data_IF_572610515400
#
_entry.id   IF_572610515400
#
_cell.length_a   1.000
_cell.length_b   1.000
_cell.length_c   1.000
_cell.angle_alpha   90.00
_cell.angle_beta   90.00
_cell.angle_gamma   90.00
#
_symmetry.space_group_name_H-M   'P 1'
#
loop_
_entity.id
_entity.type
_entity.pdbx_description
1 polymer ?
#
# COMPACT_ATOMS: atom_id res chain seq x y z
N UNK A 1 -4.32 -54.07 12.77
CA UNK A 1 -2.99 -53.06 12.59
C UNK A 1 -2.34 -54.25 11.40
N UNK A 2 -1.81 -53.09 10.06
CA UNK A 2 -1.71 -54.23 8.97
C UNK A 2 0.31 -53.82 8.84
N UNK A 3 0.65 -55.31 8.98
CA UNK A 3 1.98 -55.49 9.05
C UNK A 3 2.54 -55.62 7.69
N UNK A 4 3.59 -54.54 6.77
CA UNK A 4 3.67 -54.19 5.63
C UNK A 4 5.57 -54.76 5.58
N UNK A 5 5.89 -56.03 5.28
CA UNK A 5 6.68 -56.89 5.27
C UNK A 5 7.46 -56.36 3.94
N UNK A 6 8.61 -55.35 3.74
CA UNK A 6 9.07 -55.32 2.49
C UNK A 6 10.65 -55.95 2.70
N UNK A 7 10.41 -57.36 2.35
CA UNK A 7 11.90 -58.00 1.80
C UNK A 7 12.43 -57.83 0.29
N UNK A 8 13.95 -57.40 0.35
CA UNK A 8 14.30 -56.64 -0.76
C UNK A 8 14.46 -57.87 -1.94
N UNK A 9 13.71 -58.78 -2.04
CA UNK A 9 13.72 -60.02 -3.26
C UNK A 9 13.07 -59.24 -4.08
N UNK A 10 13.87 -60.08 -5.92
CA UNK A 10 13.60 -58.86 -7.16
C UNK A 10 12.48 -58.71 -7.80
N UNK A 11 11.41 -59.18 -7.04
CA UNK A 11 9.89 -59.27 -7.08
C UNK A 11 9.07 -58.31 -5.76
N UNK A 12 8.83 -57.26 -5.50
CA UNK A 12 7.67 -56.64 -4.37
C UNK A 12 6.40 -57.53 -3.95
N UNK A 13 5.86 -58.14 -3.31
CA UNK A 13 4.97 -59.11 -3.21
C UNK A 13 4.28 -58.36 -1.42
N UNK A 14 3.40 -58.18 -0.83
CA UNK A 14 3.12 -58.06 0.55
C UNK A 14 1.82 -58.90 0.74
N UNK A 15 1.96 -58.96 2.06
CA UNK A 15 0.90 -60.50 2.90
C UNK A 15 -0.06 -59.65 3.58
N UNK A 16 -1.28 -60.74 4.08
CA UNK A 16 -2.47 -60.14 4.87
C UNK A 16 -2.40 -61.00 6.04
N UNK A 17 -2.07 -60.42 7.53
CA UNK A 17 -1.76 -61.22 8.55
C UNK A 17 -2.32 -62.62 8.50
N UNK A 18 -3.49 -63.26 7.99
CA UNK A 18 -4.49 -64.47 7.90
C UNK A 18 -3.71 -65.24 7.63
N UNK A 19 -2.86 -64.55 6.59
CA UNK A 19 -2.45 -66.14 5.81
C UNK A 19 -1.09 -65.48 5.01
N UNK A 20 -0.42 -65.93 5.76
CA UNK A 20 1.58 -65.43 5.66
C UNK A 20 1.75 -66.48 3.89
N UNK A 21 1.14 -67.58 4.01
CA UNK A 21 1.07 -68.11 2.39
C UNK A 21 0.28 -67.39 0.98
N UNK A 22 -0.34 -66.37 1.32
CA UNK A 22 -0.80 -65.49 -0.06
C UNK A 22 -0.13 -64.36 -0.26
N UNK A 23 0.21 -64.36 -1.12
CA UNK A 23 1.41 -63.34 -1.60
C UNK A 23 0.35 -62.83 -2.67
N UNK A 24 0.28 -61.12 -2.65
CA UNK A 24 -0.58 -60.19 -3.41
C UNK A 24 0.69 -59.28 -4.45
N UNK A 25 1.16 -59.62 -5.75
CA UNK A 25 1.97 -59.08 -6.35
C UNK A 25 1.59 -57.52 -6.33
N UNK A 26 2.17 -56.22 -6.32
CA UNK A 26 1.75 -54.89 -6.75
C UNK A 26 1.73 -54.91 -8.75
N UNK A 27 0.60 -54.74 -8.82
CA UNK A 27 0.22 -54.58 -10.12
C UNK A 27 0.93 -53.42 -10.95
N UNK A 28 1.51 -53.50 -12.06
CA UNK A 28 2.72 -52.69 -12.64
C UNK A 28 1.70 -51.48 -13.21
N UNK A 29 1.64 -50.16 -12.24
CA UNK A 29 1.31 -48.91 -12.63
C UNK A 29 1.24 -48.44 -13.95
N UNK A 30 1.30 -48.48 -14.85
CA UNK A 30 1.14 -48.34 -16.52
C UNK A 30 0.16 -47.28 -16.85
N UNK A 31 0.33 -46.02 -15.59
CA UNK A 31 -0.34 -44.91 -16.02
C UNK A 31 0.71 -44.03 -16.08
N UNK A 32 1.29 -43.67 -16.62
CA UNK A 32 2.03 -42.33 -17.07
C UNK A 32 0.99 -41.43 -16.56
N UNK A 33 1.90 -40.90 -15.87
CA UNK A 33 1.12 -39.51 -14.78
C UNK A 33 1.27 -38.46 -16.36
N UNK A 34 1.34 -38.26 -16.85
CA UNK A 34 1.80 -36.68 -17.50
C UNK A 34 1.55 -36.05 -16.22
N UNK A 35 2.53 -35.68 -15.82
CA UNK A 35 2.35 -34.72 -14.69
C UNK A 35 3.18 -33.14 -15.78
N UNK A 36 1.79 -32.62 -16.40
CA UNK A 36 1.93 -31.26 -17.49
C UNK A 36 2.44 -30.48 -15.90
N UNK A 37 3.66 -30.09 -16.34
CA UNK A 37 4.55 -28.87 -15.56
C UNK A 37 3.75 -27.54 -16.03
N UNK A 38 3.08 -27.75 -14.71
CA UNK A 38 2.06 -26.40 -14.48
C UNK A 38 3.21 -25.68 -14.22
N UNK A 39 3.09 -24.48 -15.26
CA UNK A 39 3.86 -23.43 -14.92
C UNK A 39 3.88 -22.69 -13.63
N UNK A 40 5.02 -22.23 -12.93
CA UNK A 40 5.17 -21.83 -11.60
C UNK A 40 3.91 -20.65 -11.66
N UNK A 41 2.91 -21.28 -10.68
CA UNK A 41 1.83 -20.03 -10.40
C UNK A 41 2.55 -18.46 -9.64
N UNK A 42 2.74 -17.69 -10.31
CA UNK A 42 2.81 -16.50 -9.89
C UNK A 42 1.92 -15.61 -8.50
N UNK A 43 1.93 -16.35 -7.20
CA UNK A 43 1.48 -16.21 -6.26
C UNK A 43 1.03 -14.86 -6.15
N UNK A 44 2.45 -14.19 -5.93
CA UNK A 44 2.05 -12.58 -5.95
C UNK A 44 1.44 -12.08 -6.81
N UNK A 45 1.68 -12.36 -8.22
CA UNK A 45 0.09 -11.42 -9.24
C UNK A 45 -1.08 -11.79 -9.16
N UNK A 46 -1.49 -13.59 -8.74
CA UNK A 46 -2.52 -13.47 -8.17
C UNK A 46 -3.24 -13.28 -6.78
N UNK A 47 -2.62 -12.53 -6.31
CA UNK A 47 -2.68 -11.59 -4.54
C UNK A 47 -3.04 -10.28 -5.11
N UNK A 48 -2.48 -9.39 -6.41
CA UNK A 48 -2.57 -8.53 -6.67
C UNK A 48 -3.95 -8.81 -7.37
N UNK A 49 -4.05 -9.23 -7.88
CA UNK A 49 -5.30 -9.53 -8.60
C UNK A 49 -6.60 -9.62 -7.34
N UNK A 50 -6.43 -9.83 -6.79
CA UNK A 50 -7.67 -10.53 -5.96
C UNK A 50 -7.72 -9.20 -4.95
N UNK A 51 -6.62 -8.87 -4.31
CA UNK A 51 -6.68 -7.47 -3.14
C UNK A 51 -6.52 -6.37 -4.08
N UNK A 52 -5.92 -6.08 -5.15
CA UNK A 52 -6.44 -4.78 -5.76
C UNK A 52 -6.64 -4.88 -6.83
N UNK A 53 -6.54 -5.47 -8.11
CA UNK A 53 -7.64 -5.19 -9.14
C UNK A 53 -8.92 -5.71 -8.99
N UNK A 54 -9.48 -6.46 -8.03
CA UNK A 54 -11.29 -6.71 -7.54
C UNK A 54 -12.16 -5.78 -7.48
N UNK A 55 -10.95 -4.57 -6.78
CA UNK A 55 -11.92 -2.86 -7.01
C UNK A 55 -12.03 -2.34 -8.43
N UNK A 56 -11.40 -2.34 -9.12
CA UNK A 56 -11.06 -2.16 -10.46
C UNK A 56 -12.16 -2.50 -11.71
N UNK A 57 -12.66 -1.68 -12.41
CA UNK A 57 -13.44 -1.30 -13.15
C UNK A 57 -12.85 -1.43 -14.73
N UNK A 58 -12.96 -2.66 -14.68
CA UNK A 58 -12.25 -3.42 -15.86
C UNK A 58 -13.60 -3.25 -17.19
N UNK A 59 -13.02 -2.80 -18.20
CA UNK A 59 -14.06 -3.39 -19.53
C UNK A 59 -14.49 -4.62 -19.53
N UNK A 60 -15.75 -5.11 -19.47
CA UNK A 60 -16.35 -6.24 -19.67
C UNK A 60 -16.13 -7.05 -21.13
N UNK A 61 -15.64 -6.08 -22.47
CA UNK A 61 -15.18 -6.31 -23.43
C UNK A 61 -14.18 -6.67 -23.50
N UNK A 62 -13.06 -6.91 -22.83
CA UNK A 62 -12.04 -7.62 -22.73
C UNK A 62 -11.99 -9.03 -23.12
N UNK A 63 -10.99 -9.64 -23.80
CA UNK A 63 -10.85 -11.48 -24.15
C UNK A 63 -9.80 -11.61 -22.77
N UNK A 64 -10.08 -12.73 -22.47
CA UNK A 64 -9.30 -13.66 -21.70
C UNK A 64 -7.57 -13.11 -21.74
N UNK A 65 -7.17 -13.46 -23.12
CA UNK A 65 -5.97 -12.85 -23.37
C UNK A 65 -5.75 -11.40 -23.03
N UNK A 66 -6.74 -10.06 -23.20
CA UNK A 66 -5.52 -9.15 -22.70
C UNK A 66 -6.29 -8.49 -21.47
N UNK A 67 -7.02 -9.64 -21.11
CA UNK A 67 -7.10 -8.99 -19.25
C UNK A 67 -6.04 -10.03 -18.98
N UNK A 68 -5.26 -10.56 -19.13
CA UNK A 68 -4.19 -11.31 -18.41
C UNK A 68 -3.14 -10.53 -18.81
N UNK A 69 -2.68 -9.77 -20.23
CA UNK A 69 -1.66 -8.88 -20.46
C UNK A 69 -1.91 -7.83 -19.70
N UNK A 70 -3.38 -7.10 -19.56
CA UNK A 70 -3.56 -5.78 -18.46
C UNK A 70 -2.84 -6.18 -17.29
N UNK A 71 -3.28 -7.66 -16.57
CA UNK A 71 -2.91 -7.43 -15.28
C UNK A 71 -1.67 -7.63 -15.16
N UNK A 72 -0.91 -8.50 -16.01
CA UNK A 72 0.25 -8.12 -16.27
C UNK A 72 1.70 -7.10 -15.76
N UNK A 73 0.85 -6.17 -17.21
CA UNK A 73 0.87 -4.36 -17.33
C UNK A 73 0.85 -3.78 -16.25
N UNK A 74 -0.13 -3.94 -15.38
CA UNK A 74 -0.41 -3.63 -13.95
C UNK A 74 0.39 -4.30 -12.75
N UNK A 75 0.69 -5.39 -12.55
CA UNK A 75 1.47 -5.56 -11.84
C UNK A 75 2.86 -5.10 -12.00
N UNK A 76 3.08 -5.40 -13.06
CA UNK A 76 4.96 -4.77 -13.66
C UNK A 76 5.42 -3.23 -12.77
N UNK A 77 4.00 -2.86 -12.78
CA UNK A 77 4.20 -1.16 -12.91
C UNK A 77 3.07 -0.79 -11.56
N UNK A 78 3.07 -1.53 -10.37
CA UNK A 78 1.92 -1.69 -9.45
C UNK A 78 2.79 -0.67 -8.53
N UNK A 79 3.97 -0.29 -8.25
CA UNK A 79 4.43 0.88 -7.49
C UNK A 79 4.33 2.12 -8.00
N UNK A 80 4.06 2.20 -9.23
CA UNK A 80 3.61 3.69 -9.52
C UNK A 80 2.10 3.83 -9.02
N UNK A 81 1.48 2.66 -8.72
CA UNK A 81 -0.11 3.72 -8.32
C UNK A 81 -0.09 3.25 -6.79
N UNK A 82 -0.91 4.30 -6.50
CA UNK A 82 -1.26 4.31 -4.99
C UNK A 82 -1.65 2.46 -4.24
N UNK A 83 -0.78 2.38 -3.06
CA UNK A 83 -1.38 1.01 -2.20
C UNK A 83 -1.83 1.54 -0.69
N UNK A 84 -2.34 0.33 -0.57
CA UNK A 84 -3.37 0.78 1.17
C UNK A 84 -1.65 0.48 2.53
N UNK A 85 -1.12 -0.42 1.67
CA UNK A 85 0.88 0.48 2.21
C UNK A 85 1.48 1.68 2.07
N UNK A 86 1.65 2.03 0.87
CA UNK A 86 1.79 3.05 0.55
C UNK A 86 1.29 3.85 -0.06
N UNK A 87 0.28 4.76 0.51
CA UNK A 87 -0.64 5.36 -0.05
C UNK A 87 -0.10 7.74 -0.31
N UNK A 88 0.75 7.44 -0.48
CA UNK A 88 1.20 8.69 -0.87
C UNK A 88 2.96 8.38 -1.18
N UNK A 89 3.54 9.05 -2.51
CA UNK A 89 4.72 8.80 -2.76
C UNK A 89 5.65 10.07 -2.42
N UNK A 90 6.57 9.85 -1.88
CA UNK A 90 7.85 10.27 -1.20
C UNK A 90 9.02 10.39 -2.23
N UNK A 91 9.54 11.26 -2.36
CA UNK A 91 10.43 11.46 -3.20
C UNK A 91 11.75 11.80 -1.79
N UNK A 92 12.77 11.05 -2.21
CA UNK A 92 13.78 11.01 -1.47
C UNK A 92 15.34 11.73 -1.28
N UNK A 93 15.45 12.15 -1.27
CA UNK A 93 16.60 13.54 -1.12
C UNK A 93 16.40 14.84 -2.16
N UNK A 94 15.42 15.20 -2.06
CA UNK A 94 14.54 16.58 -2.94
C UNK A 94 13.65 17.11 -1.63
N UNK A 95 14.66 17.24 -0.69
CA UNK A 95 14.13 18.18 0.49
C UNK A 95 13.63 19.48 -0.21
N UNK A 96 13.40 20.34 0.29
CA UNK A 96 12.89 22.18 -0.18
C UNK A 96 13.19 22.80 0.94
N UNK A 97 13.59 23.40 1.03
CA UNK A 97 14.09 24.69 1.73
C UNK A 97 13.33 26.04 1.54
N UNK A 98 12.55 26.43 2.25
CA UNK A 98 11.79 27.36 2.16
C UNK A 98 12.58 28.74 2.41
N UNK A 99 12.97 29.83 1.86
CA UNK A 99 13.71 30.89 2.07
C UNK A 99 13.20 31.96 2.40
N UNK A 100 13.34 32.79 3.81
CA UNK A 100 12.55 33.74 3.98
C UNK A 100 13.39 35.16 3.32
N UNK A 101 12.58 36.16 3.45
CA UNK A 101 13.16 37.51 2.82
C UNK A 101 13.33 38.31 4.16
N UNK A 102 13.50 37.73 4.91
CA UNK A 102 13.71 38.53 6.58
C UNK A 102 14.48 37.37 7.69
N UNK A 103 15.37 38.10 8.73
CA UNK A 103 15.94 37.60 9.36
C UNK A 103 14.99 37.39 11.03
N UNK A 104 15.60 36.70 11.83
CA UNK A 104 15.18 37.02 13.64
C UNK A 104 15.32 38.47 13.72
N UNK A 105 14.46 39.06 14.85
CA UNK A 105 12.93 38.27 15.16
C UNK A 105 12.48 38.56 14.13
N UNK A 106 11.25 37.79 13.87
CA UNK A 106 10.25 36.97 13.09
C UNK A 106 8.88 38.44 13.46
N UNK A 107 8.41 39.12 12.28
CA UNK A 107 7.04 39.46 12.86
C UNK A 107 5.83 38.88 13.39
N UNK A 108 5.24 40.07 14.56
CA UNK A 108 3.89 39.18 15.13
C UNK A 108 2.73 38.23 13.92
N UNK A 109 2.98 38.49 12.82
CA UNK A 109 2.26 38.16 11.61
C UNK A 109 2.23 36.76 11.43
N UNK A 110 3.70 35.91 11.63
CA UNK A 110 4.03 35.17 11.59
C UNK A 110 4.10 33.85 12.65
N UNK A 111 3.60 34.75 14.19
CA UNK A 111 3.78 34.03 15.14
C UNK A 111 1.60 33.88 15.76
N UNK A 112 1.34 33.33 14.57
CA UNK A 112 -0.66 33.96 14.48
C UNK A 112 -1.15 32.75 15.68
N UNK A 113 -1.83 32.97 16.59
CA UNK A 113 -3.07 32.14 17.02
C UNK A 113 -3.90 31.30 16.15
N UNK A 114 -4.37 29.98 16.30
CA UNK A 114 -5.22 29.36 16.08
C UNK A 114 -6.65 30.80 16.29
N UNK A 115 -7.58 30.31 15.01
CA UNK A 115 -8.98 31.04 15.01
C UNK A 115 -9.97 30.37 16.08
N UNK A 116 -10.57 30.78 16.47
CA UNK A 116 -11.36 29.86 17.28
C UNK A 116 -12.66 29.54 16.28
N UNK A 117 -12.81 28.00 16.10
CA UNK A 117 -13.81 27.05 15.63
C UNK A 117 -14.72 26.87 16.08
N UNK A 118 -15.29 26.27 15.38
CA UNK A 118 -17.19 25.96 15.66
C UNK A 118 -16.93 24.22 16.14
N UNK A 119 -17.83 23.92 16.82
CA UNK A 119 -18.01 21.82 17.42
C UNK A 119 -17.39 21.70 16.32
N UNK A 120 -18.32 21.84 15.51
CA UNK A 120 -18.47 20.89 13.73
C UNK A 120 -16.76 21.15 13.18
N UNK A 121 -16.34 22.20 13.48
CA UNK A 121 -15.37 22.29 12.35
C UNK A 121 -14.03 21.80 13.41
N UNK A 122 -14.13 22.20 14.48
CA UNK A 122 -12.69 21.40 15.47
C UNK A 122 -13.02 19.66 15.39
N UNK A 123 -14.08 18.98 15.23
CA UNK A 123 -14.34 17.20 15.32
C UNK A 123 -13.99 17.51 13.46
N UNK A 124 -14.43 18.28 12.69
CA UNK A 124 -13.73 17.92 11.37
C UNK A 124 -11.79 18.07 11.58
N UNK A 125 -11.56 18.77 11.85
CA UNK A 125 -10.31 19.35 12.27
C UNK A 125 -9.39 18.09 12.90
N UNK A 126 -9.84 17.59 14.18
CA UNK A 126 -9.41 16.39 14.89
C UNK A 126 -9.19 15.17 13.86
N UNK A 127 -10.43 14.43 12.82
CA UNK A 127 -10.80 13.49 11.84
C UNK A 127 -9.42 14.16 10.90
N UNK A 128 -9.23 15.14 10.47
CA UNK A 128 -8.21 14.96 9.35
C UNK A 128 -6.84 15.10 9.65
N UNK A 129 -6.29 15.71 11.31
CA UNK A 129 -5.51 15.94 11.74
C UNK A 129 -4.67 14.30 12.02
N UNK A 130 -5.64 13.32 12.60
CA UNK A 130 -5.02 11.94 12.66
C UNK A 130 -4.77 11.88 11.48
N UNK A 131 -5.45 11.74 10.14
CA UNK A 131 -5.51 11.39 8.82
C UNK A 131 -3.96 11.24 8.42
N UNK A 132 -3.77 12.79 8.48
CA UNK A 132 -2.44 13.11 8.13
C UNK A 132 -0.86 12.72 9.17
N UNK A 133 -1.53 12.27 10.55
CA UNK A 133 -0.54 11.74 11.66
C UNK A 133 -0.60 10.34 11.27
N UNK A 134 -1.25 9.64 10.51
CA UNK A 134 -1.17 8.44 10.85
C UNK A 134 -0.58 8.31 9.04
N UNK A 135 -0.82 8.82 7.98
CA UNK A 135 0.40 9.10 7.13
C UNK A 135 1.41 9.50 7.49
N UNK A 136 2.12 9.92 8.35
CA UNK A 136 3.17 10.68 8.80
C UNK A 136 3.44 11.82 7.65
N UNK A 137 2.58 12.57 7.35
CA UNK A 137 2.73 13.84 6.76
C UNK A 137 2.95 15.13 7.34
N UNK A 138 2.15 14.79 8.58
CA UNK A 138 2.60 16.24 9.93
C UNK A 138 3.20 15.29 10.72
N UNK A 139 3.77 16.37 11.86
CA UNK A 139 4.53 15.70 13.12
C UNK A 139 3.68 16.36 14.43
N UNK A 140 4.11 16.29 15.46
CA UNK A 140 4.07 17.08 16.55
C UNK A 140 5.54 17.60 16.86
N UNK A 141 5.69 18.81 17.33
CA UNK A 141 7.26 19.82 17.30
C UNK A 141 7.44 19.17 18.92
N UNK A 142 8.55 18.81 18.65
CA UNK A 142 9.01 18.13 19.42
C UNK A 142 9.87 19.29 21.40
N UNK A 143 9.73 18.09 22.12
CA UNK A 143 9.87 19.01 23.48
C UNK A 143 10.90 20.35 23.51
N UNK A 144 12.06 19.93 22.61
CA UNK A 144 12.93 20.59 22.19
C UNK A 144 13.12 21.34 21.22
N UNK A 145 11.87 21.51 20.79
CA UNK A 145 11.50 22.32 19.25
C UNK A 145 10.78 23.22 19.25
N UNK A 146 11.02 24.98 19.35
CA UNK A 146 10.17 26.12 19.36
C UNK A 146 9.64 26.17 17.91
N UNK A 147 8.38 26.03 17.70
CA UNK A 147 7.97 26.71 16.80
C UNK A 147 7.49 27.99 16.46
N UNK A 148 8.67 28.62 16.09
CA UNK A 148 8.40 30.18 15.90
C UNK A 148 7.49 30.93 14.84
N UNK A 149 7.28 29.95 13.87
CA UNK A 149 6.03 30.40 12.71
C UNK A 149 4.74 29.78 12.94
N UNK A 150 3.71 30.05 13.24
CA UNK A 150 2.72 29.68 13.27
C UNK A 150 1.49 29.98 12.29
N UNK A 151 1.00 29.47 11.19
CA UNK A 151 0.16 29.62 10.52
C UNK A 151 -1.00 28.81 11.05
N UNK A 152 -2.65 30.01 11.04
CA UNK A 152 -3.38 29.10 11.21
C UNK A 152 -4.47 28.32 10.09
N UNK A 153 -5.26 27.48 10.90
CA UNK A 153 -5.66 26.69 10.09
C UNK A 153 -7.62 26.81 9.88
N UNK A 154 -7.75 26.36 9.28
CA UNK A 154 -9.45 26.45 8.79
C UNK A 154 -9.89 25.29 8.03
N UNK A 155 -11.28 24.95 8.41
CA UNK A 155 -11.91 24.17 7.77
C UNK A 155 -12.86 24.92 6.86
N UNK A 156 -12.51 24.48 5.28
CA UNK A 156 -13.45 24.94 4.09
C UNK A 156 -14.52 23.72 4.14
N UNK A 157 -15.78 23.88 3.50
CA UNK A 157 -16.79 23.24 3.21
C UNK A 157 -17.37 23.11 2.16
N UNK A 158 -17.59 21.64 1.22
CA UNK A 158 -18.01 21.83 -0.42
C UNK A 158 -18.39 20.20 -0.13
N UNK A 159 -20.19 20.49 -0.75
CA UNK A 159 -20.94 19.65 -0.74
C UNK A 159 -20.62 18.55 0.17
N UNK A 160 -21.19 18.76 1.42
CA UNK A 160 -20.96 18.17 2.34
C UNK A 160 -19.56 17.59 3.47
N UNK A 161 -18.58 17.76 2.54
CA UNK A 161 -17.15 17.26 2.90
C UNK A 161 -16.21 18.57 3.12
N UNK A 162 -15.47 18.00 4.01
CA UNK A 162 -14.32 19.05 5.13
C UNK A 162 -13.11 18.77 4.21
N UNK A 163 -12.31 20.24 4.26
CA UNK A 163 -11.06 20.37 3.91
C UNK A 163 -10.32 20.93 4.77
N UNK A 164 -8.95 20.54 5.19
CA UNK A 164 -8.50 21.33 6.16
C UNK A 164 -7.77 22.36 5.30
N UNK A 165 -7.47 23.55 5.88
CA UNK A 165 -6.90 24.76 4.99
C UNK A 165 -5.82 25.73 5.41
N UNK A 166 -4.56 25.80 5.36
CA UNK A 166 -3.79 26.99 6.06
C UNK A 166 -3.73 27.97 5.21
N UNK A 167 -3.72 28.93 6.44
CA UNK A 167 -3.95 30.62 5.96
C UNK A 167 -2.77 31.03 5.55
N UNK A 168 -1.82 30.72 4.62
CA UNK A 168 -0.41 30.78 4.55
C UNK A 168 0.12 32.59 4.33
N UNK A 169 -1.19 33.08 3.70
CA UNK A 169 -1.31 34.50 3.31
C UNK A 169 0.35 35.58 3.76
N UNK A 170 -0.08 35.60 5.16
CA UNK A 170 1.22 35.93 5.76
C UNK A 170 2.40 35.33 5.55
N UNK A 171 2.46 34.31 5.95
CA UNK A 171 4.12 33.23 5.00
C UNK A 171 4.75 33.69 3.89
N UNK A 172 3.96 33.72 2.78
CA UNK A 172 4.07 34.05 1.32
C UNK A 172 4.27 35.06 1.11
N UNK A 173 4.13 36.21 2.50
CA UNK A 173 4.56 37.75 1.85
C UNK A 173 5.94 38.28 2.11
N UNK A 174 6.69 36.94 3.33
CA UNK A 174 7.88 36.71 3.62
C UNK A 174 8.55 35.94 3.15
N UNK A 175 7.97 35.20 2.21
CA UNK A 175 9.14 33.99 1.53
C UNK A 175 9.38 34.10 0.11
N UNK A 176 10.66 34.51 0.16
CA UNK A 176 11.21 34.48 -1.10
C UNK A 176 11.03 33.95 -2.40
N UNK A 177 10.37 34.29 -3.04
CA UNK A 177 9.64 33.57 -4.57
C UNK A 177 10.37 32.60 -5.38
N UNK A 178 10.20 31.30 -5.36
CA UNK A 178 11.18 30.66 -6.84
C UNK A 178 10.37 30.84 -7.84
N UNK A 179 11.52 31.18 -8.73
CA UNK A 179 11.35 32.01 -10.20
C UNK A 179 11.35 30.75 -11.19
N UNK A 180 10.66 29.74 -11.41
CA UNK A 180 10.89 28.65 -12.33
C UNK A 180 9.69 28.83 -13.26
N UNK A 181 10.01 28.73 -14.55
CA UNK A 181 8.61 29.10 -15.94
C UNK A 181 8.07 27.82 -15.81
N UNK A 182 6.47 27.78 -15.23
CA UNK A 182 5.81 26.96 -15.28
C UNK A 182 5.14 26.96 -16.67
N UNK A 183 5.59 26.17 -17.55
CA UNK A 183 5.46 26.40 -19.00
C UNK A 183 3.51 26.69 -19.67
#
# INVERSE_FOLDING_TARGET
MYGIDLNNNKDRYFTIEDNKNQKFAFLPFKRQITVRKVAPVNLELEKFKSEQLNEAEISLHLTDKHESELSDLLYDHKEAFKSEKEPLGAIIGHEVDIMLNIERPYPQLLGRTAYPESPKSREALEIHIKELLDLCVIRKVGHNEEAEITTPVIVAWHNGKSRMVGDFRALDTYTVPDRYQIP
#
